data_IF_477162041644
#
_entry.id   IF_477162041644
#
_cell.length_a   1.000
_cell.length_b   1.000
_cell.length_c   1.000
_cell.angle_alpha   90.00
_cell.angle_beta   90.00
_cell.angle_gamma   90.00
#
_symmetry.space_group_name_H-M   'P 1'
#
loop_
_entity.id
_entity.type
_entity.pdbx_description
1 polymer ?
#
# COMPACT_ATOMS: atom_id res chain seq x y z
N UNK A 1 0.35 -13.40 6.87
CA UNK A 1 -0.33 -12.15 5.75
C UNK A 1 -0.91 -11.53 6.88
N UNK A 2 -1.02 -10.60 7.33
CA UNK A 2 -1.14 -10.06 8.97
C UNK A 2 -2.76 -8.84 8.04
N UNK A 3 -3.79 -8.23 8.73
CA UNK A 3 -4.16 -7.24 8.61
C UNK A 3 -3.91 -6.01 8.84
N UNK A 4 -2.75 -6.31 9.92
CA UNK A 4 -2.07 -5.27 10.85
C UNK A 4 -2.18 -4.21 9.59
N UNK A 5 -2.23 -2.89 10.55
CA UNK A 5 -2.25 -1.58 9.67
C UNK A 5 -0.89 -1.05 10.56
N UNK A 6 0.39 -0.64 10.01
CA UNK A 6 1.32 0.37 10.12
C UNK A 6 0.90 1.41 10.99
N UNK A 7 1.00 1.40 12.34
CA UNK A 7 1.21 2.74 12.87
C UNK A 7 1.07 4.14 12.41
N UNK A 8 0.52 5.16 12.73
CA UNK A 8 0.85 6.23 12.34
C UNK A 8 1.86 6.87 13.44
N UNK A 9 2.35 7.81 13.16
CA UNK A 9 3.43 8.75 14.08
C UNK A 9 3.12 9.88 13.63
N UNK A 10 3.91 11.62 14.83
CA UNK A 10 3.80 12.33 14.45
C UNK A 10 4.38 12.88 13.29
N UNK A 11 3.07 13.56 12.30
CA UNK A 11 3.28 13.30 10.54
C UNK A 11 4.34 14.79 10.30
N UNK A 12 4.88 15.60 10.93
CA UNK A 12 6.25 16.65 10.50
C UNK A 12 7.05 15.85 10.39
N UNK A 13 7.44 14.46 11.16
CA UNK A 13 8.75 14.31 11.41
C UNK A 13 8.81 13.24 9.86
N UNK A 14 8.44 13.26 9.17
CA UNK A 14 8.23 12.17 8.23
C UNK A 14 8.61 12.71 6.55
N UNK A 15 9.84 12.31 6.43
CA UNK A 15 10.17 12.22 4.90
C UNK A 15 10.04 10.98 4.11
N UNK A 16 9.04 11.16 3.12
CA UNK A 16 8.88 9.78 2.11
C UNK A 16 9.41 9.44 0.64
N UNK A 17 9.38 8.58 0.29
CA UNK A 17 10.24 8.57 -0.98
C UNK A 17 9.71 7.17 -1.29
N UNK A 18 9.44 7.68 -2.77
CA UNK A 18 8.63 6.47 -3.27
C UNK A 18 9.54 5.73 -4.23
N UNK A 19 9.98 4.60 -4.87
CA UNK A 19 10.58 4.51 -5.80
C UNK A 19 9.92 2.64 -6.85
N UNK A 20 9.34 3.53 -7.89
CA UNK A 20 8.86 2.24 -8.85
C UNK A 20 10.05 1.21 -9.45
N UNK A 21 9.58 -0.17 -8.99
CA UNK A 21 10.78 -0.97 -9.41
C UNK A 21 10.28 -1.77 -10.61
N UNK A 22 10.73 -2.00 -11.26
CA UNK A 22 10.34 -3.00 -12.52
C UNK A 22 11.27 -3.65 -12.34
N UNK A 23 11.00 -5.67 -12.96
CA UNK A 23 11.58 -6.09 -13.36
C UNK A 23 11.86 -6.40 -15.02
N UNK A 24 12.95 -6.70 -15.52
CA UNK A 24 12.62 -6.68 -16.70
C UNK A 24 14.17 -7.55 -16.94
N UNK A 25 14.41 -8.41 -18.09
CA UNK A 25 15.64 -8.64 -18.58
C UNK A 25 15.91 -8.21 -20.33
N UNK A 26 17.44 -7.73 -20.51
CA UNK A 26 18.17 -7.23 -21.35
C UNK A 26 18.79 -7.97 -22.14
N UNK A 27 18.58 -8.41 -22.98
CA UNK A 27 19.54 -9.29 -24.24
C UNK A 27 20.16 -8.48 -25.10
N UNK A 28 21.29 -8.64 -25.06
CA UNK A 28 22.24 -7.52 -26.27
C UNK A 28 22.98 -9.15 -27.24
N UNK A 29 23.05 -8.71 -28.72
CA UNK A 29 23.75 -9.50 -29.61
C UNK A 29 24.87 -8.62 -29.60
N UNK A 30 26.44 -9.86 -29.96
CA UNK A 30 27.34 -9.19 -30.46
C UNK A 30 27.44 -7.64 -31.39
N UNK A 31 26.05 -8.29 -32.36
CA UNK A 31 25.78 -7.05 -33.63
C UNK A 31 25.11 -5.88 -32.85
N UNK A 32 25.15 -5.92 -31.80
CA UNK A 32 24.15 -4.74 -31.05
C UNK A 32 22.92 -4.48 -31.20
N UNK A 33 22.21 -5.58 -31.28
CA UNK A 33 20.97 -5.13 -31.17
C UNK A 33 19.97 -6.32 -30.18
N UNK A 34 19.23 -5.27 -29.42
CA UNK A 34 18.56 -6.04 -28.10
C UNK A 34 17.69 -6.20 -28.51
N UNK A 35 17.53 -7.26 -27.60
CA UNK A 35 15.86 -7.93 -27.25
C UNK A 35 15.63 -7.95 -25.79
N UNK A 36 13.94 -7.06 -25.02
CA UNK A 36 13.76 -6.90 -23.94
C UNK A 36 12.72 -7.96 -23.62
N UNK A 37 12.76 -8.64 -22.28
CA UNK A 37 11.44 -9.66 -21.94
C UNK A 37 11.45 -8.72 -20.30
N UNK A 38 9.62 -8.12 -20.07
CA UNK A 38 9.46 -7.66 -19.00
C UNK A 38 8.84 -8.76 -18.34
N UNK A 39 9.60 -8.77 -17.03
CA UNK A 39 9.03 -10.27 -16.08
C UNK A 39 7.89 -9.84 -15.08
N UNK A 40 7.43 -8.94 -15.05
CA UNK A 40 6.39 -8.51 -14.25
C UNK A 40 5.48 -7.64 -14.95
N UNK A 41 4.31 -7.94 -14.59
CA UNK A 41 3.07 -6.87 -15.30
C UNK A 41 2.66 -5.49 -14.19
N UNK A 42 3.25 -5.67 -12.85
CA UNK A 42 3.36 -4.47 -12.10
C UNK A 42 3.94 -4.81 -11.38
N UNK A 43 4.55 -2.65 -11.41
CA UNK A 43 5.34 -2.42 -10.03
C UNK A 43 5.83 -3.31 -9.33
N UNK A 44 7.17 -3.21 -8.23
CA UNK A 44 6.88 -3.15 -6.98
C UNK A 44 7.20 -1.79 -6.25
N UNK A 45 6.64 -0.99 -5.36
CA UNK A 45 7.03 -0.07 -4.80
C UNK A 45 8.54 -0.05 -3.45
N UNK A 46 8.87 0.50 -4.01
CA UNK A 46 9.81 0.51 -2.22
C UNK A 46 9.25 1.91 -1.86
N UNK A 47 8.97 1.90 -0.52
CA UNK A 47 8.55 3.01 0.57
C UNK A 47 9.74 3.46 1.26
N UNK A 48 10.21 4.93 1.18
CA UNK A 48 11.49 4.79 2.33
C UNK A 48 10.86 5.96 3.26
N UNK A 49 10.71 5.63 4.31
CA UNK A 49 9.92 6.89 5.32
C UNK A 49 11.08 7.12 6.11
N UNK A 50 11.54 8.43 6.25
CA UNK A 50 13.19 8.85 7.04
C UNK A 50 11.98 9.60 8.33
N UNK A 51 12.41 9.61 9.61
CA UNK A 51 11.70 9.73 10.72
C UNK A 51 13.20 10.40 11.34
N UNK A 52 12.71 11.94 10.80
CA UNK A 52 13.79 13.06 11.73
C UNK A 52 13.89 13.15 13.09
N UNK A 53 12.50 12.62 13.74
CA UNK A 53 12.38 11.88 15.22
C UNK A 53 10.96 11.45 15.46
N UNK A 54 11.39 10.61 16.56
CA UNK A 54 10.69 9.73 17.02
C UNK A 54 10.31 9.65 18.36
N UNK A 55 10.00 9.85 19.36
CA UNK A 55 9.64 9.91 20.82
C UNK A 55 9.55 8.65 21.65
N UNK A 56 10.43 8.40 22.58
CA UNK A 56 10.25 7.23 23.31
C UNK A 56 8.92 7.74 24.71
N UNK A 57 8.91 6.91 25.94
CA UNK A 57 8.40 7.13 26.81
C UNK A 57 8.57 8.15 27.92
N UNK A 58 9.97 8.29 27.80
CA UNK A 58 10.82 9.20 29.11
C UNK A 58 10.63 10.91 28.35
N UNK A 59 10.36 11.46 27.56
CA UNK A 59 10.06 12.58 26.87
C UNK A 59 9.70 13.31 27.67
N UNK A 60 10.03 14.52 28.20
CA UNK A 60 9.13 15.29 29.10
C UNK A 60 8.71 16.26 28.68
N UNK A 61 8.77 16.70 27.02
CA UNK A 61 7.52 17.39 26.45
C UNK A 61 6.16 17.69 26.33
N UNK A 62 5.64 18.19 27.05
CA UNK A 62 4.06 18.09 27.09
C UNK A 62 3.37 18.45 25.28
N UNK A 63 4.11 18.57 24.27
CA UNK A 63 3.74 19.09 23.30
C UNK A 63 3.45 17.73 22.27
N UNK A 64 4.73 16.55 22.66
CA UNK A 64 4.49 15.72 21.71
C UNK A 64 4.38 14.01 22.28
N UNK A 65 3.80 13.62 21.26
CA UNK A 65 3.19 12.23 22.10
C UNK A 65 4.64 11.39 22.12
N UNK A 66 4.02 10.33 23.23
CA UNK A 66 4.78 10.31 24.18
C UNK A 66 4.71 8.13 23.32
N UNK A 67 5.68 7.41 23.32
CA UNK A 67 5.77 5.79 23.18
C UNK A 67 6.10 5.93 22.05
N UNK A 68 5.93 6.54 20.77
CA UNK A 68 6.39 6.11 19.40
C UNK A 68 7.32 5.34 19.20
N UNK A 69 8.25 5.22 20.02
CA UNK A 69 9.95 4.27 19.68
C UNK A 69 9.20 2.82 19.76
N UNK A 70 8.51 2.46 20.91
CA UNK A 70 8.16 1.56 21.71
C UNK A 70 6.89 0.77 20.92
N UNK A 71 5.50 1.85 20.33
CA UNK A 71 4.82 1.42 19.21
C UNK A 71 5.79 0.89 17.52
N UNK A 72 6.61 1.59 17.54
CA UNK A 72 7.51 0.96 16.08
C UNK A 72 8.15 -0.64 16.55
N UNK A 73 9.18 -0.52 17.26
CA UNK A 73 9.73 -1.82 18.12
C UNK A 73 8.69 -2.72 17.87
N UNK A 74 7.40 -2.49 19.03
CA UNK A 74 6.33 -3.37 18.98
C UNK A 74 5.79 -4.01 17.59
N UNK A 75 5.88 -3.05 17.16
CA UNK A 75 5.15 -3.49 16.17
C UNK A 75 5.93 -4.35 14.99
N UNK A 76 7.56 -4.01 14.86
CA UNK A 76 8.38 -4.65 13.82
C UNK A 76 8.60 -6.05 14.10
N UNK A 77 8.16 -6.09 15.96
CA UNK A 77 8.97 -7.32 16.12
C UNK A 77 7.17 -8.58 16.30
N UNK A 78 6.14 -7.58 16.11
CA UNK A 78 4.74 -7.99 16.15
C UNK A 78 4.92 -9.07 14.84
N UNK A 79 6.02 -8.54 13.52
CA UNK A 79 5.52 -9.05 12.23
C UNK A 79 6.45 -9.87 12.28
N UNK A 80 7.63 -10.23 13.04
CA UNK A 80 8.91 -10.64 12.54
C UNK A 80 9.98 -9.59 11.31
N UNK A 81 9.83 -8.68 11.68
CA UNK A 81 11.25 -7.81 10.65
C UNK A 81 10.08 -7.96 9.45
N UNK A 82 11.27 -8.68 8.13
CA UNK A 82 10.68 -8.60 6.66
C UNK A 82 9.73 -9.93 6.61
N UNK A 83 9.20 -10.84 7.30
CA UNK A 83 8.50 -12.05 7.54
C UNK A 83 7.01 -11.69 7.10
N UNK A 84 6.28 -11.15 7.71
CA UNK A 84 5.33 -11.14 7.10
C UNK A 84 4.91 -9.58 6.51
N UNK A 85 3.56 -9.64 5.56
CA UNK A 85 2.75 -8.25 5.20
C UNK A 85 1.88 -7.91 6.04
N UNK A 86 1.90 -6.28 5.98
CA UNK A 86 0.85 -5.50 6.57
C UNK A 86 0.28 -4.58 5.42
N UNK A 87 -0.41 -4.06 6.37
CA UNK A 87 -1.09 -2.58 5.57
C UNK A 87 -0.65 -1.71 5.78
N UNK A 88 0.20 -0.78 4.59
CA UNK A 88 0.54 0.89 5.09
C UNK A 88 -0.61 1.74 4.40
N UNK A 89 -0.74 2.54 5.38
CA UNK A 89 -1.44 4.05 4.46
C UNK A 89 -0.75 5.12 4.48
N UNK A 90 -0.81 5.33 2.82
CA UNK A 90 -0.10 6.64 2.54
C UNK A 90 -0.69 7.66 2.97
N UNK A 91 0.03 8.82 3.17
CA UNK A 91 -0.69 10.09 3.11
C UNK A 91 -1.23 10.89 2.70
N UNK A 92 -0.82 10.22 1.27
CA UNK A 92 -1.00 11.54 -0.11
C UNK A 92 -2.17 10.06 -1.02
N UNK A 93 -1.47 9.01 -1.28
CA UNK A 93 -2.19 8.24 -2.38
C UNK A 93 -2.84 6.83 -1.55
N UNK A 94 -4.03 7.43 -0.79
CA UNK A 94 -4.76 6.85 -0.06
C UNK A 94 -6.31 6.49 -0.12
N UNK A 95 -6.89 7.21 -0.74
CA UNK A 95 -8.33 7.58 -1.44
C UNK A 95 -8.80 7.27 -2.75
N UNK A 96 -9.74 7.16 -3.55
CA UNK A 96 -10.25 6.82 -4.70
C UNK A 96 -11.40 7.46 -5.03
N UNK A 97 -11.95 8.49 -5.78
CA UNK A 97 -13.10 8.86 -5.65
C UNK A 97 -13.98 8.35 -7.26
N UNK A 98 -14.67 7.46 -7.43
CA UNK A 98 -15.69 7.50 -8.52
C UNK A 98 -14.51 6.61 -9.43
N UNK A 99 -13.96 5.83 -9.42
CA UNK A 99 -12.67 5.28 -10.16
C UNK A 99 -13.44 4.27 -10.61
N UNK A 100 -13.38 4.42 -12.15
CA UNK A 100 -13.61 2.90 -12.78
C UNK A 100 -12.84 2.08 -12.60
N UNK A 101 -13.03 0.49 -12.33
CA UNK A 101 -11.89 -0.63 -12.04
C UNK A 101 -12.79 -1.70 -13.27
N UNK A 102 -13.37 -1.53 -13.41
CA UNK A 102 -14.21 -2.82 -14.48
C UNK A 102 -15.43 -2.44 -15.56
N UNK A 103 -15.25 -3.21 -16.32
CA UNK A 103 -16.51 -3.14 -17.29
C UNK A 103 -17.34 -4.28 -17.49
N UNK A 104 -18.50 -4.75 -16.87
CA UNK A 104 -18.85 -5.81 -16.35
C UNK A 104 -19.40 -6.73 -17.80
N UNK A 105 -19.32 -8.11 -17.61
CA UNK A 105 -19.46 -9.08 -18.92
C UNK A 105 -20.30 -9.93 -19.04
N UNK A 106 -21.80 -9.30 -18.19
CA UNK A 106 -23.05 -10.00 -17.60
C UNK A 106 -22.67 -11.85 -17.48
N UNK A 107 -21.43 -12.14 -16.66
CA UNK A 107 -21.27 -13.28 -16.62
C UNK A 107 -20.01 -13.56 -15.71
N UNK A 108 -19.25 -12.87 -15.49
CA UNK A 108 -18.70 -12.97 -14.21
C UNK A 108 -18.73 -12.19 -12.95
N UNK A 109 -18.40 -12.76 -11.52
CA UNK A 109 -18.72 -12.15 -10.77
C UNK A 109 -17.43 -11.87 -9.88
N UNK A 110 -16.56 -11.79 -10.24
CA UNK A 110 -14.94 -11.15 -9.30
C UNK A 110 -14.32 -10.17 -9.95
N UNK A 111 -14.18 -8.87 -9.53
CA UNK A 111 -13.65 -8.00 -10.09
C UNK A 111 -12.67 -7.73 -8.95
N UNK A 112 -11.44 -7.80 -9.63
CA UNK A 112 -10.53 -6.88 -8.86
C UNK A 112 -10.58 -5.15 -8.85
N UNK A 113 -10.26 -4.25 -7.41
CA UNK A 113 -10.43 -2.95 -7.43
C UNK A 113 -8.85 -2.46 -8.13
N UNK A 114 -9.08 -1.32 -8.56
CA UNK A 114 -7.85 -1.29 -9.54
C UNK A 114 -8.03 0.63 -9.19
N UNK A 115 -6.51 1.08 -8.89
CA UNK A 115 -6.20 1.99 -8.62
C UNK A 115 -5.88 3.06 -9.96
N UNK A 116 -5.66 4.23 -10.45
CA UNK A 116 -5.10 4.95 -12.03
C UNK A 116 -4.53 5.97 -11.15
N UNK A 117 -3.42 5.60 -11.59
CA UNK A 117 -2.56 7.00 -12.37
C UNK A 117 -2.89 7.31 -13.65
N UNK A 118 -1.77 8.70 -14.19
CA UNK A 118 -1.53 8.95 -15.50
C UNK A 118 -0.98 8.12 -16.24
N UNK A 119 -2.36 7.53 -17.36
CA UNK A 119 -1.67 6.54 -18.33
C UNK A 119 -0.83 4.90 -17.83
N UNK A 120 -1.59 4.87 -16.17
CA UNK A 120 -1.10 3.48 -15.08
C UNK A 120 -2.57 3.40 -15.08
N UNK A 121 -2.69 1.77 -14.60
CA UNK A 121 -3.49 1.27 -13.99
C UNK A 121 -2.83 0.21 -12.69
N UNK A 122 -3.62 -0.09 -11.66
CA UNK A 122 -3.15 -1.22 -10.80
C UNK A 122 -3.67 -1.59 -9.89
N UNK A 123 -3.67 -2.73 -9.48
CA UNK A 123 -4.59 -3.11 -8.34
C UNK A 123 -4.36 -3.10 -7.19
N UNK A 124 -5.67 -2.72 -6.09
CA UNK A 124 -5.28 -2.36 -5.31
C UNK A 124 -5.11 -3.91 -4.13
N UNK A 125 -4.96 -3.69 -3.19
CA UNK A 125 -4.26 -4.88 -2.53
C UNK A 125 -4.50 -4.89 -0.96
N UNK A 126 -5.34 -3.51 -0.78
CA UNK A 126 -5.23 -3.69 1.03
C UNK A 126 -6.64 -2.40 0.89
N UNK A 127 -7.55 -3.29 1.44
CA UNK A 127 -8.80 -2.86 1.74
C UNK A 127 -9.01 -3.44 3.25
N UNK A 128 -9.40 -2.33 3.89
CA UNK A 128 -10.20 -2.37 5.58
C UNK A 128 -10.95 -1.97 5.48
N UNK A 129 -11.87 -0.70 5.14
CA UNK A 129 -13.25 -0.37 5.35
C UNK A 129 -14.10 -0.60 4.21
N UNK A 130 -15.28 -0.86 4.28
CA UNK A 130 -16.02 -1.23 2.87
C UNK A 130 -16.11 -0.29 1.74
N UNK A 131 -15.73 -0.62 0.67
CA UNK A 131 -15.51 0.59 -0.55
C UNK A 131 -17.21 0.51 -0.95
N UNK A 132 -17.37 1.62 -1.37
CA UNK A 132 -18.72 2.18 -2.20
C UNK A 132 -18.54 2.08 -3.35
N UNK A 133 -19.32 0.59 -3.94
CA UNK A 133 -19.27 0.42 -5.15
C UNK A 133 -20.27 0.89 -6.22
N UNK A 134 -20.30 1.25 -7.29
CA UNK A 134 -21.11 1.59 -8.36
C UNK A 134 -21.35 0.97 -9.84
N UNK A 135 -22.75 0.50 -10.71
CA UNK A 135 -23.11 0.12 -11.57
C UNK A 135 -23.48 1.22 -12.01
N UNK A 136 -22.95 1.85 -13.23
CA UNK A 136 -23.20 2.91 -14.01
C UNK A 136 -23.80 4.20 -13.48
N UNK A 137 -22.75 4.42 -12.22
CA UNK A 137 -23.19 5.56 -11.46
C UNK A 137 -23.92 4.99 -10.32
N UNK A 138 -25.35 4.10 -10.11
CA UNK A 138 -25.79 3.58 -9.47
C UNK A 138 -25.03 3.34 -8.29
N UNK A 139 -25.17 3.31 -6.51
CA UNK A 139 -24.63 3.16 -5.99
C UNK A 139 -24.98 1.38 -5.58
N UNK A 140 -23.95 0.31 -5.34
CA UNK A 140 -25.09 -0.79 -5.17
C UNK A 140 -24.50 -1.08 -3.25
N UNK A 141 -24.77 -2.27 -3.28
CA UNK A 141 -24.74 -3.28 -1.76
C UNK A 141 -24.72 -4.53 -1.62
N UNK A 142 -24.69 -4.64 -2.82
CA UNK A 142 -25.10 -6.49 -3.43
C UNK A 142 -23.98 -7.08 -3.47
N UNK A 143 -22.87 -6.98 -3.28
CA UNK A 143 -21.41 -7.75 -3.13
C UNK A 143 -20.96 -7.94 -1.74
N UNK A 144 -19.70 -8.78 -1.98
CA UNK A 144 -18.81 -8.71 -0.98
C UNK A 144 -17.50 -8.32 -1.04
N UNK A 145 -16.82 -8.30 -0.52
CA UNK A 145 -15.26 -7.78 -0.63
C UNK A 145 -14.16 -8.44 0.05
N UNK A 146 -13.56 -8.67 -0.23
CA UNK A 146 -11.85 -9.18 0.56
C UNK A 146 -10.77 -8.19 0.56
N UNK A 147 -9.63 -7.99 1.92
CA UNK A 147 -9.07 -7.20 2.20
C UNK A 147 -8.23 -7.06 0.90
N UNK A 148 -8.26 -7.81 -0.05
CA UNK A 148 -6.93 -7.88 -1.26
C UNK A 148 -7.98 -7.14 -2.07
N UNK A 149 -9.16 -6.42 -1.99
CA UNK A 149 -9.13 -5.41 -3.06
C UNK A 149 -10.72 -6.19 -4.04
N UNK A 150 -10.59 -7.87 -3.65
CA UNK A 150 -11.46 -8.24 -4.80
C UNK A 150 -12.87 -8.07 -4.20
N UNK A 151 -13.79 -7.72 -5.27
CA UNK A 151 -15.17 -7.71 -5.04
C UNK A 151 -15.58 -8.77 -5.88
N UNK A 152 -16.76 -9.18 -5.23
CA UNK A 152 -17.44 -10.43 -5.54
C UNK A 152 -18.91 -10.13 -5.88
N UNK A 153 -19.51 -9.72 -6.45
CA UNK A 153 -21.06 -9.69 -6.57
C UNK A 153 -21.87 -10.59 -6.40
N UNK A 154 -22.95 -10.39 -5.97
CA UNK A 154 -24.16 -11.43 -5.70
C UNK A 154 -24.62 -11.89 -7.01
N UNK A 155 -25.06 -11.01 -8.02
CA UNK A 155 -24.88 -11.55 -9.40
C UNK A 155 -24.00 -10.63 -10.45
N UNK A 156 -23.89 -11.25 -11.56
CA UNK A 156 -23.02 -10.75 -12.35
C UNK A 156 -23.36 -9.17 -13.23
N UNK A 157 -22.82 -8.58 -12.92
CA UNK A 157 -23.06 -7.07 -13.17
C UNK A 157 -23.41 -6.77 -14.55
N UNK A 158 -24.39 -6.41 -15.68
CA UNK A 158 -24.91 -6.31 -17.05
C UNK A 158 -23.80 -6.27 -17.98
N UNK A 159 -23.55 -6.68 -19.15
CA UNK A 159 -22.98 -6.45 -19.66
C UNK A 159 -23.08 -4.92 -20.19
N UNK A 160 -21.41 -4.54 -20.09
CA UNK A 160 -21.18 -3.20 -20.64
C UNK A 160 -21.79 -2.40 -19.63
N UNK A 161 -21.91 -2.58 -18.58
CA UNK A 161 -22.04 -1.68 -17.07
C UNK A 161 -20.56 -1.41 -16.81
N UNK A 162 -20.28 -0.16 -16.57
CA UNK A 162 -19.12 0.65 -15.79
C UNK A 162 -19.55 0.28 -14.31
N UNK A 163 -18.19 -0.11 -13.99
CA UNK A 163 -18.13 -0.47 -12.45
C UNK A 163 -17.25 0.66 -12.10
N UNK A 164 -17.27 1.52 -11.47
CA UNK A 164 -16.68 2.11 -10.16
C UNK A 164 -16.46 2.13 -8.77
N UNK A 165 -16.16 2.69 -8.18
CA UNK A 165 -15.62 2.82 -7.04
C UNK A 165 -15.11 3.80 -5.92
N UNK A 166 -15.30 4.16 -4.62
CA UNK A 166 -14.84 5.15 -3.47
C UNK A 166 -14.61 4.69 -2.46
N UNK A 167 -13.54 4.93 -2.07
CA UNK A 167 -13.47 4.69 -0.69
C UNK A 167 -11.52 4.82 -0.45
N UNK A 168 -11.06 4.13 0.55
CA UNK A 168 -9.62 4.29 1.22
C UNK A 168 -8.89 3.00 0.96
N UNK A 169 -7.95 3.17 0.52
CA UNK A 169 -6.97 2.08 -0.25
C UNK A 169 -6.05 1.92 1.16
N UNK A 170 -5.23 0.88 1.17
CA UNK A 170 -3.15 0.41 1.29
C UNK A 170 -2.59 -0.24 0.83
N UNK A 171 -1.39 0.03 0.79
CA UNK A 171 -0.50 -0.68 -0.09
C UNK A 171 -0.26 -1.67 1.02
N UNK A 172 -0.31 -2.88 0.47
CA UNK A 172 0.37 -4.35 1.20
C UNK A 172 2.08 -4.14 0.76
N UNK A 173 2.65 -4.27 2.15
CA UNK A 173 4.55 -3.90 2.67
C UNK A 173 4.67 -4.91 2.85
N UNK A 174 6.06 -5.13 2.98
CA UNK A 174 6.71 -5.66 4.06
C UNK A 174 7.93 -4.84 4.84
N UNK A 175 8.37 -5.02 5.97
CA UNK A 175 9.86 -4.17 6.20
C UNK A 175 10.70 -5.34 4.65
N UNK A 176 11.89 -3.76 3.89
CA UNK A 176 12.33 -4.24 3.03
C UNK A 176 13.51 -5.52 4.26
N UNK A 177 14.19 -4.60 5.05
CA UNK A 177 15.55 -5.66 5.86
C UNK A 177 14.97 -5.75 7.18
N UNK A 178 15.40 -7.04 7.65
CA UNK A 178 15.02 -8.23 8.86
C UNK A 178 15.50 -7.00 10.13
N UNK A 179 16.55 -6.22 10.12
CA UNK A 179 16.70 -4.84 11.18
C UNK A 179 15.94 -3.64 11.28
N UNK A 180 15.93 -3.11 12.33
CA UNK A 180 15.12 -1.97 12.51
C UNK A 180 16.75 -1.24 13.47
N UNK A 181 17.18 -0.60 12.60
CA UNK A 181 18.24 0.72 12.90
C UNK A 181 17.73 1.68 13.77
N UNK A 182 17.05 2.31 14.82
CA UNK A 182 16.88 3.41 15.76
C UNK A 182 18.13 4.07 16.44
N UNK A 183 18.88 5.55 16.31
CA UNK A 183 19.44 6.27 16.49
C UNK A 183 18.76 7.22 18.00
N UNK A 184 19.88 7.57 19.05
CA UNK A 184 18.99 8.15 20.02
C UNK A 184 19.94 9.24 19.73
N UNK A 185 19.08 10.43 19.86
CA UNK A 185 19.46 11.85 19.47
C UNK A 185 19.58 12.32 21.02
N UNK A 186 19.17 12.96 21.62
CA UNK A 186 18.85 13.75 22.47
C UNK A 186 17.28 13.56 23.53
N UNK A 187 17.34 13.72 24.53
CA UNK A 187 16.47 14.10 25.67
C UNK A 187 15.19 12.95 25.08
N UNK A 188 15.22 11.84 24.85
CA UNK A 188 13.86 10.54 24.74
C UNK A 188 13.78 10.46 23.55
N UNK A 189 14.40 11.59 22.28
CA UNK A 189 14.03 11.60 20.95
C UNK A 189 15.09 10.83 20.02
N UNK A 190 14.60 9.79 19.16
CA UNK A 190 15.00 8.92 18.09
C UNK A 190 15.05 9.34 16.78
N UNK A 191 15.75 8.73 16.02
CA UNK A 191 15.97 9.05 14.25
C UNK A 191 16.34 7.93 13.84
N UNK A 192 15.27 7.65 12.40
CA UNK A 192 15.76 6.02 11.70
C UNK A 192 15.13 6.33 10.61
N UNK A 193 15.24 5.80 9.55
CA UNK A 193 14.95 5.25 8.08
C UNK A 193 14.16 3.87 8.12
N UNK A 194 12.98 3.86 7.79
CA UNK A 194 12.76 2.47 7.37
C UNK A 194 12.11 2.44 6.02
N UNK A 195 12.13 1.23 5.50
CA UNK A 195 12.47 0.76 4.24
C UNK A 195 11.09 -0.13 3.74
N UNK A 196 10.49 -0.10 3.27
CA UNK A 196 9.13 -1.04 2.95
C UNK A 196 9.38 -1.31 1.42
N UNK A 197 9.18 -2.55 1.41
CA UNK A 197 8.40 -3.40 0.00
C UNK A 197 7.32 -3.64 -0.56
N UNK A 198 6.53 -3.22 -1.05
CA UNK A 198 5.09 -3.74 -1.81
C UNK A 198 5.09 -5.22 -2.01
N UNK A 199 4.29 -5.85 -1.53
CA UNK A 199 3.99 -7.26 -1.68
C UNK A 199 2.50 -7.66 -2.90
N UNK A 200 3.13 -8.37 -3.65
CA UNK A 200 2.07 -8.83 -4.39
C UNK A 200 0.97 -10.14 -4.13
#
# INVERSE_FOLDING_TARGET
>A
MSNKIFPEFQGWSIEKTKTPIWKSNVYESESGRETRTQKWSFPRYRIGLNYNFITDDSIQSVTLTKGELEKLQGFFNSVGGNFEDFLYRDDVENHCENQAFAVGDGVSIQFQLVRSLPDWIEPVRGIVEAPHVFINGEETTAFRYSNTGLIIFDEAPPAGSLLSWSGSYYFRVRFENEELELEREWGGLWSGEISLLTVK
#
